data_IF_757928259247
#
_entry.id   IF_757928259247
#
_cell.length_a   1.000
_cell.length_b   1.000
_cell.length_c   1.000
_cell.angle_alpha   90.00
_cell.angle_beta   90.00
_cell.angle_gamma   90.00
#
_symmetry.space_group_name_H-M   'P 1'
#
loop_
_entity.id
_entity.type
_entity.pdbx_description
1 polymer ?
#
# COMPACT_ATOMS: atom_id res chain seq x y z
N UNK A 1 -0.28 18.54 45.70
CA UNK A 1 0.16 17.42 45.31
C UNK A 1 -0.64 17.24 43.87
N UNK A 2 -0.09 17.39 42.75
CA UNK A 2 -1.09 17.41 41.21
C UNK A 2 -0.76 15.72 40.81
N UNK A 3 -1.20 14.97 40.89
CA UNK A 3 -1.58 13.77 40.18
C UNK A 3 -1.61 13.95 38.82
N UNK A 4 -1.08 14.55 37.55
CA UNK A 4 -1.32 14.20 36.68
C UNK A 4 -0.91 13.11 35.68
N UNK A 5 -0.49 12.06 36.26
CA UNK A 5 -0.43 10.50 35.49
C UNK A 5 -0.41 10.30 33.76
N UNK A 6 0.86 9.93 33.18
CA UNK A 6 0.47 9.23 32.45
C UNK A 6 0.05 10.46 30.56
N UNK A 7 1.20 10.53 30.02
CA UNK A 7 1.05 11.29 28.78
C UNK A 7 0.93 9.97 27.51
N UNK A 8 1.40 8.75 28.23
CA UNK A 8 1.50 8.06 27.18
C UNK A 8 0.22 7.13 26.59
N UNK A 9 -1.26 6.71 27.36
CA UNK A 9 -1.82 6.15 27.18
C UNK A 9 -2.79 6.76 26.13
N UNK A 10 -3.16 7.87 26.27
CA UNK A 10 -4.06 8.04 25.64
C UNK A 10 -3.44 8.77 23.73
N UNK A 11 -2.25 8.81 23.74
CA UNK A 11 -1.91 8.65 22.40
C UNK A 11 -1.93 7.37 21.30
N UNK A 12 -1.39 6.30 22.40
CA UNK A 12 -1.27 5.37 22.09
C UNK A 12 -3.23 4.60 22.34
N UNK A 13 -4.07 5.33 22.54
CA UNK A 13 -5.58 4.81 22.26
C UNK A 13 -6.65 5.50 20.59
N UNK A 14 -5.70 6.83 20.60
CA UNK A 14 -6.02 7.17 19.24
C UNK A 14 -4.90 6.78 18.38
N UNK A 15 -4.03 6.31 18.28
CA UNK A 15 -3.46 5.10 17.28
C UNK A 15 -4.05 4.05 16.83
N UNK A 16 -4.86 3.32 18.06
CA UNK A 16 -5.56 2.31 18.11
C UNK A 16 -7.11 2.58 17.37
N UNK A 17 -7.12 4.11 17.17
CA UNK A 17 -8.50 4.33 16.39
C UNK A 17 -8.76 4.76 15.21
N UNK A 18 -7.52 4.73 14.53
CA UNK A 18 -7.51 5.23 13.06
C UNK A 18 -7.93 3.87 11.55
N UNK A 19 -9.37 4.40 11.90
CA UNK A 19 -10.64 3.34 11.15
C UNK A 19 -9.77 4.30 9.93
N UNK A 20 -10.05 3.79 8.73
CA UNK A 20 -10.10 4.24 6.94
C UNK A 20 -10.17 3.21 6.19
N UNK A 21 -11.56 3.81 5.70
CA UNK A 21 -11.81 2.37 4.61
C UNK A 21 -11.98 1.32 5.47
N UNK A 22 -12.69 1.06 6.47
CA UNK A 22 -12.92 -0.26 7.47
C UNK A 22 -11.51 -0.82 7.93
N UNK A 23 -10.62 -0.56 7.77
CA UNK A 23 -9.16 -0.92 8.11
C UNK A 23 -8.48 0.03 9.17
N UNK A 24 -8.09 -0.90 9.99
CA UNK A 24 -7.62 -0.41 11.71
C UNK A 24 -6.05 0.02 11.16
N UNK A 25 -5.58 1.17 10.74
CA UNK A 25 -4.70 1.79 10.79
C UNK A 25 -3.10 1.29 11.54
N UNK A 26 -3.71 1.34 13.01
CA UNK A 26 -2.77 0.98 14.29
C UNK A 26 -2.19 -0.50 14.22
N UNK A 27 -3.35 -1.07 13.87
CA UNK A 27 -3.39 -2.75 13.39
C UNK A 27 -2.49 -3.24 12.67
N UNK A 28 -2.43 -2.09 11.30
CA UNK A 28 -1.45 -2.85 10.12
C UNK A 28 -0.02 -2.33 10.14
N UNK A 29 0.05 -1.39 11.38
CA UNK A 29 1.64 -0.45 11.62
C UNK A 29 2.29 -1.37 12.56
N UNK A 30 1.85 -2.14 13.58
CA UNK A 30 1.64 -2.98 14.53
C UNK A 30 2.40 -4.03 14.00
N UNK A 31 1.15 -5.04 13.38
CA UNK A 31 1.80 -5.82 12.13
C UNK A 31 3.24 -5.38 11.54
N UNK A 32 3.28 -4.93 10.67
CA UNK A 32 4.32 -4.31 9.84
C UNK A 32 5.81 -3.93 10.40
N UNK A 33 5.50 -3.62 11.80
CA UNK A 33 6.99 -3.57 12.58
C UNK A 33 7.40 -4.46 13.44
N UNK A 34 6.10 -5.77 13.09
CA UNK A 34 6.71 -7.36 13.83
C UNK A 34 7.12 -8.24 13.04
N UNK A 35 6.38 -8.02 11.55
CA UNK A 35 6.48 -8.98 10.34
C UNK A 35 7.60 -8.32 8.76
N UNK A 36 7.62 -7.14 8.67
CA UNK A 36 8.07 -6.40 7.88
C UNK A 36 7.11 -6.53 6.62
N UNK A 37 6.14 -6.63 6.37
CA UNK A 37 5.66 -6.85 5.91
C UNK A 37 3.51 -6.98 6.22
N UNK A 38 2.71 -6.09 5.69
CA UNK A 38 1.29 -6.23 5.84
C UNK A 38 0.33 -7.11 4.66
N UNK A 39 -0.83 -7.67 4.62
CA UNK A 39 -1.83 -7.29 3.68
C UNK A 39 -2.83 -6.89 4.16
N UNK A 40 -3.72 -6.04 3.07
CA UNK A 40 -4.55 -5.36 3.33
C UNK A 40 -5.87 -5.89 2.53
N UNK A 41 -6.56 -6.72 3.29
CA UNK A 41 -7.83 -6.99 2.72
C UNK A 41 -8.94 -5.76 2.08
N UNK A 42 -9.66 -5.87 0.59
CA UNK A 42 -10.35 -5.42 0.51
C UNK A 42 -10.46 -4.02 0.28
N UNK A 43 -8.84 -3.60 -0.29
CA UNK A 43 -8.62 -2.28 -0.51
C UNK A 43 -9.48 -1.47 -1.87
N UNK A 44 -9.65 -2.94 -3.02
CA UNK A 44 -10.02 -2.57 -3.50
C UNK A 44 -11.19 -3.37 -4.22
N UNK A 45 -12.09 -3.03 -5.22
CA UNK A 45 -12.70 -3.55 -5.48
C UNK A 45 -12.84 -4.19 -6.72
N UNK A 46 -13.52 -5.42 -7.20
CA UNK A 46 -13.25 -5.84 -8.73
C UNK A 46 -13.51 -5.00 -9.75
N UNK A 47 -14.70 -4.02 -9.73
CA UNK A 47 -14.40 -3.42 -11.10
C UNK A 47 -12.91 -2.30 -11.17
N UNK A 48 -12.23 -2.24 -9.92
CA UNK A 48 -11.17 -1.45 -10.06
C UNK A 48 -10.30 -1.93 -9.95
N UNK A 49 -10.26 -3.54 -9.83
CA UNK A 49 -9.00 -4.72 -10.32
C UNK A 49 -9.24 -4.99 -11.66
N UNK A 50 -9.99 -4.93 -12.56
CA UNK A 50 -10.32 -5.39 -13.87
C UNK A 50 -10.13 -3.97 -14.11
N UNK A 51 -10.16 -2.22 -13.93
CA UNK A 51 -9.94 -1.36 -14.44
C UNK A 51 -8.06 -1.31 -14.35
N UNK A 52 -7.18 -1.46 -13.39
CA UNK A 52 -6.05 -1.36 -13.14
C UNK A 52 -5.47 -2.76 -13.71
N UNK A 53 -5.82 -3.66 -14.17
CA UNK A 53 -5.40 -5.20 -14.97
C UNK A 53 -4.98 -4.27 -16.52
N UNK A 54 -6.48 -3.69 -16.89
CA UNK A 54 -6.75 -2.89 -18.49
C UNK A 54 -5.34 -1.96 -18.81
N UNK A 55 -5.35 -1.67 -17.45
CA UNK A 55 -4.52 0.13 -17.57
C UNK A 55 -2.93 -0.93 -17.68
N UNK A 56 -2.68 -1.93 -17.10
CA UNK A 56 -1.26 -2.66 -17.15
C UNK A 56 -0.95 -3.00 -18.37
N UNK A 57 -1.94 -3.73 -19.13
CA UNK A 57 -2.12 -4.69 -20.38
C UNK A 57 -1.81 -3.86 -21.20
N UNK A 58 -2.73 -2.29 -21.43
CA UNK A 58 -2.52 -1.05 -21.81
C UNK A 58 -1.03 -0.15 -21.74
N UNK A 59 -0.53 0.33 -20.77
CA UNK A 59 1.10 0.56 -20.84
C UNK A 59 1.88 0.06 -22.03
N UNK A 60 1.97 -1.49 -22.30
CA UNK A 60 2.96 -2.10 -22.71
C UNK A 60 4.05 -2.50 -22.20
N UNK A 61 5.13 -2.99 -22.88
CA UNK A 61 6.82 -2.46 -22.03
C UNK A 61 6.89 -3.54 -21.23
N UNK A 62 6.37 -4.78 -21.47
CA UNK A 62 6.47 -6.35 -20.52
C UNK A 62 7.71 -6.97 -20.71
N UNK A 63 8.66 -6.53 -19.59
CA UNK A 63 10.45 -7.63 -19.28
C UNK A 63 9.97 -8.79 -19.14
N UNK A 64 10.28 -9.62 -19.86
CA UNK A 64 10.33 -11.01 -19.81
C UNK A 64 11.34 -11.42 -18.78
N UNK A 65 11.95 -11.99 -17.62
CA UNK A 65 13.09 -11.68 -16.99
C UNK A 65 12.69 -13.62 -16.21
N UNK A 66 13.18 -14.41 -16.85
CA UNK A 66 12.99 -16.09 -16.13
C UNK A 66 11.20 -15.93 -16.38
N UNK A 67 10.79 -16.91 -15.04
CA UNK A 67 9.20 -17.07 -14.58
C UNK A 67 8.73 -15.57 -14.39
N UNK A 68 9.14 -14.62 -14.50
CA UNK A 68 8.40 -13.61 -13.66
C UNK A 68 8.04 -12.43 -15.43
N UNK A 69 7.27 -11.73 -15.62
CA UNK A 69 6.97 -10.29 -16.39
C UNK A 69 6.87 -9.47 -15.66
N UNK A 70 7.26 -8.29 -15.72
CA UNK A 70 7.62 -6.71 -15.69
C UNK A 70 7.35 -6.04 -16.15
N UNK A 71 6.56 -4.88 -15.34
CA UNK A 71 6.30 -3.57 -16.38
C UNK A 71 6.41 -2.64 -15.31
N UNK A 72 7.58 -1.68 -15.45
CA UNK A 72 8.28 -0.69 -14.93
C UNK A 72 7.47 1.19 -15.67
N UNK A 73 7.74 1.87 -14.59
CA UNK A 73 7.49 2.96 -14.91
C UNK A 73 5.70 3.42 -15.22
N UNK A 74 5.21 2.52 -14.42
CA UNK A 74 3.44 2.88 -14.56
C UNK A 74 2.71 3.62 -13.75
N UNK A 75 3.89 4.85 -12.75
CA UNK A 75 3.03 5.73 -12.15
C UNK A 75 3.00 6.88 -13.05
N UNK A 76 4.12 7.09 -14.55
CA UNK A 76 3.90 7.86 -14.77
C UNK A 76 2.96 7.49 -16.80
N UNK A 77 2.60 6.51 -16.71
CA UNK A 77 1.85 5.93 -17.61
C UNK A 77 0.65 5.36 -17.46
N UNK A 78 0.32 4.91 -16.12
CA UNK A 78 -0.95 4.66 -15.78
C UNK A 78 -1.65 5.66 -14.75
N UNK A 79 -2.77 6.64 -14.89
CA UNK A 79 -3.34 7.49 -14.33
C UNK A 79 -3.94 6.42 -12.79
N UNK A 80 -4.33 5.21 -12.97
CA UNK A 80 -5.25 4.37 -12.10
C UNK A 80 -4.11 4.11 -11.19
N UNK A 81 -2.66 3.27 -11.73
CA UNK A 81 -1.78 2.74 -11.02
C UNK A 81 -1.38 3.91 -10.26
N UNK A 82 -1.03 5.39 -10.58
CA UNK A 82 -0.23 5.95 -9.87
C UNK A 82 -1.48 6.76 -9.02
N UNK A 83 -3.03 6.57 -8.74
CA UNK A 83 -4.27 6.81 -7.55
C UNK A 83 -4.05 5.88 -6.86
N UNK A 84 -3.33 4.36 -7.33
CA UNK A 84 -3.22 3.35 -6.20
C UNK A 84 -2.50 3.42 -5.39
N UNK A 85 -1.29 3.99 -5.71
CA UNK A 85 0.60 4.47 -5.11
C UNK A 85 -0.03 5.51 -4.07
N UNK A 86 -1.12 6.04 -4.19
CA UNK A 86 -1.68 7.50 -3.80
C UNK A 86 -3.11 7.13 -2.84
N UNK A 87 -3.27 6.12 -2.65
CA UNK A 87 -4.49 5.29 -1.82
C UNK A 87 -4.24 5.73 -0.85
N UNK A 88 -5.35 6.71 0.12
CA UNK A 88 -5.50 6.83 1.24
C UNK A 88 -4.92 6.15 2.59
N UNK A 89 -5.33 4.89 2.35
CA UNK A 89 -4.81 3.96 3.08
C UNK A 89 -3.26 3.11 3.15
N UNK A 90 -2.49 3.35 1.63
CA UNK A 90 -1.10 3.21 1.39
C UNK A 90 -0.69 4.55 2.34
N UNK A 91 -0.86 5.61 1.91
CA UNK A 91 0.06 6.78 2.13
C UNK A 91 -0.28 7.23 3.92
N UNK A 92 -1.55 6.47 4.45
CA UNK A 92 -1.43 7.06 5.52
C UNK A 92 -0.19 5.64 6.39
N UNK A 93 -0.20 4.70 6.09
CA UNK A 93 0.50 3.69 6.59
C UNK A 93 1.98 4.02 6.23
N UNK A 94 2.44 4.45 5.01
CA UNK A 94 3.91 4.80 4.42
C UNK A 94 4.18 6.12 5.09
N UNK A 95 3.36 6.84 5.34
CA UNK A 95 3.89 8.12 6.08
C UNK A 95 4.32 8.35 7.50
N UNK A 96 3.23 7.14 8.38
CA UNK A 96 3.79 6.88 9.93
C UNK A 96 4.77 6.25 9.79
N UNK A 97 5.27 4.94 8.66
CA UNK A 97 6.65 4.41 8.64
C UNK A 97 7.27 4.66 8.48
N UNK A 98 7.44 5.78 7.65
CA UNK A 98 8.70 6.21 6.76
C UNK A 98 8.81 7.76 7.14
N UNK A 99 8.29 8.60 6.44
CA UNK A 99 8.19 10.11 6.51
C UNK A 99 7.21 10.85 6.28
N UNK A 100 6.74 11.65 7.13
CA UNK A 100 5.45 12.39 6.52
C UNK A 100 5.50 13.64 5.15
N UNK A 101 6.75 13.63 4.59
CA UNK A 101 7.10 13.45 3.40
C UNK A 101 7.29 12.50 2.16
N UNK A 102 7.26 12.02 1.48
CA UNK A 102 7.06 10.68 0.74
C UNK A 102 7.12 11.44 -0.81
N UNK A 103 7.90 10.69 -1.24
CA UNK A 103 8.34 10.70 -3.16
C UNK A 103 7.67 9.65 -3.10
N UNK A 104 6.66 9.02 -4.68
CA UNK A 104 6.58 8.21 -5.50
C UNK A 104 8.38 8.03 -6.13
N UNK A 105 8.63 6.93 -5.84
CA UNK A 105 10.00 6.67 -6.81
C UNK A 105 9.28 6.06 -8.05
N UNK A 106 8.64 4.78 -8.30
CA UNK A 106 8.00 4.05 -9.41
C UNK A 106 7.02 3.20 -9.14
N UNK A 107 6.17 2.56 -10.01
CA UNK A 107 5.22 1.60 -9.45
C UNK A 107 5.68 0.78 -10.65
N UNK A 108 5.50 -0.69 -10.42
CA UNK A 108 5.70 -1.84 -11.01
C UNK A 108 4.44 -2.46 -11.31
N UNK A 109 4.56 -3.58 -12.28
CA UNK A 109 3.41 -4.85 -12.14
C UNK A 109 4.65 -5.62 -12.07
N UNK A 110 4.34 -6.84 -11.65
CA UNK A 110 4.88 -8.07 -11.73
C UNK A 110 3.67 -9.34 -11.65
N UNK A 111 4.02 -9.92 -12.78
CA UNK A 111 3.22 -11.07 -13.42
C UNK A 111 3.90 -12.11 -13.37
N UNK A 112 3.63 -13.42 -12.21
CA UNK A 112 4.51 -14.78 -12.61
C UNK A 112 3.51 -16.08 -13.27
N UNK A 113 4.43 -16.79 -14.07
CA UNK A 113 3.52 -17.47 -14.87
C UNK A 113 3.40 -18.46 -14.23
N UNK A 114 2.24 -19.03 -12.90
CA UNK A 114 2.15 -20.71 -12.81
C UNK A 114 2.33 -22.08 -13.07
N UNK A 115 2.02 -21.59 -14.87
CA UNK A 115 2.38 -23.11 -15.53
C UNK A 115 3.65 -23.41 -15.78
N UNK A 116 4.68 -22.85 -14.97
CA UNK A 116 6.18 -23.49 -14.38
C UNK A 116 6.57 -24.01 -13.11
N UNK A 117 5.33 -24.24 -12.61
CA UNK A 117 5.51 -25.09 -10.70
C UNK A 117 5.35 -26.48 -11.06
#
# INVERSE_FOLDING_TARGET
>A
VSLADAPGETEIFQLFSLMMGGVNIGKQIESLERTGSIFIDGMLDDQQLASLRNEVAQAGGLEATGHETRCSGLAGRSPGLAKLAAHPVVMQIAKRMLSTQLKLSDVESCCTNADHV
#
